data_IF_579909203507
#
_entry.id   IF_579909203507
#
_cell.length_a   1.000
_cell.length_b   1.000
_cell.length_c   1.000
_cell.angle_alpha   90.00
_cell.angle_beta   90.00
_cell.angle_gamma   90.00
#
_symmetry.space_group_name_H-M   'P 1'
#
loop_
_entity.id
_entity.type
_entity.pdbx_description
1 polymer ?
#
# COMPACT_ATOMS: atom_id res chain seq x y z
N UNK A 1 40.44 -13.98 5.95
CA UNK A 1 39.65 -12.74 6.46
C UNK A 1 39.07 -12.29 7.52
N UNK A 2 39.26 -12.13 8.85
CA UNK A 2 38.56 -12.15 9.90
C UNK A 2 37.61 -10.94 10.14
N UNK A 3 36.48 -10.62 9.68
CA UNK A 3 36.00 -9.45 10.22
C UNK A 3 35.88 -9.43 11.58
N UNK A 4 36.32 -8.82 12.51
CA UNK A 4 36.36 -7.97 13.45
C UNK A 4 34.80 -7.59 13.54
N UNK A 5 34.00 -8.06 14.40
CA UNK A 5 32.74 -7.75 14.96
C UNK A 5 32.87 -6.64 15.88
N UNK A 6 33.19 -4.89 15.76
CA UNK A 6 33.14 -4.14 16.33
C UNK A 6 31.89 -4.21 17.07
N UNK A 7 31.93 -4.84 18.37
CA UNK A 7 30.84 -4.71 19.49
C UNK A 7 30.49 -3.26 19.65
N UNK A 8 29.37 -2.58 19.34
CA UNK A 8 28.72 -1.49 19.41
C UNK A 8 29.24 -1.05 21.15
N UNK A 9 29.84 -0.85 21.77
CA UNK A 9 29.92 -0.25 23.25
C UNK A 9 28.95 0.51 24.00
N UNK A 10 28.40 1.35 22.72
CA UNK A 10 27.74 2.80 23.02
C UNK A 10 26.00 2.12 23.64
N UNK A 11 25.43 0.64 23.16
CA UNK A 11 24.43 0.74 23.89
C UNK A 11 24.37 0.01 25.19
N UNK A 12 25.65 -0.44 24.99
CA UNK A 12 25.53 -1.26 26.85
C UNK A 12 25.82 -0.11 27.61
N UNK A 13 26.57 0.74 27.63
CA UNK A 13 26.86 1.86 28.04
C UNK A 13 25.74 2.81 28.80
N UNK A 14 24.64 3.14 27.44
CA UNK A 14 23.32 3.66 27.70
C UNK A 14 22.33 2.33 28.33
N UNK A 15 22.47 1.53 28.30
CA UNK A 15 21.44 0.61 29.15
C UNK A 15 22.03 1.15 30.40
N UNK A 16 23.26 0.57 30.47
CA UNK A 16 23.97 0.87 31.74
C UNK A 16 23.56 2.15 33.03
N UNK A 17 23.98 3.10 32.43
CA UNK A 17 23.46 4.33 32.46
C UNK A 17 22.00 4.46 32.71
N UNK A 18 21.10 4.17 31.77
CA UNK A 18 19.45 4.12 32.65
C UNK A 18 19.17 3.14 33.68
N UNK A 19 20.04 2.34 33.92
CA UNK A 19 20.38 1.42 35.04
C UNK A 19 19.94 1.87 36.35
N UNK A 20 21.35 2.93 36.27
CA UNK A 20 22.39 3.33 37.28
C UNK A 20 21.49 4.77 37.56
N UNK A 21 20.42 5.16 36.87
CA UNK A 21 19.74 6.39 37.17
C UNK A 21 18.29 5.97 37.42
N UNK A 22 17.72 4.71 37.31
CA UNK A 22 16.10 4.03 37.77
C UNK A 22 17.10 3.63 39.47
N UNK A 23 17.87 3.06 39.54
CA UNK A 23 18.95 2.67 40.89
C UNK A 23 18.40 4.05 41.86
N UNK A 24 19.14 4.97 41.73
CA UNK A 24 19.29 6.24 41.94
C UNK A 24 17.94 7.43 42.86
N UNK A 25 16.90 6.76 41.51
CA UNK A 25 15.45 7.38 41.38
C UNK A 25 14.45 6.68 43.12
N UNK A 26 14.67 5.46 42.56
CA UNK A 26 13.63 4.49 43.62
C UNK A 26 14.69 3.56 44.80
N UNK A 27 16.37 3.73 44.76
CA UNK A 27 16.77 2.87 45.34
C UNK A 27 16.05 1.61 45.94
N UNK A 28 16.05 0.90 44.31
CA UNK A 28 15.50 -0.40 44.20
C UNK A 28 15.44 -1.01 43.34
N UNK A 29 15.87 -2.48 43.32
CA UNK A 29 15.97 -3.33 42.04
C UNK A 29 14.64 -3.09 41.24
N UNK A 30 13.83 -2.93 41.84
CA UNK A 30 12.23 -2.61 40.95
C UNK A 30 12.93 -1.48 40.08
N UNK A 31 13.16 -0.26 40.35
CA UNK A 31 13.56 0.99 40.04
C UNK A 31 14.07 0.88 38.31
N UNK A 32 15.44 -0.34 38.96
CA UNK A 32 16.36 -0.67 37.68
C UNK A 32 15.41 -1.54 36.71
N UNK A 33 14.27 -2.47 36.78
CA UNK A 33 13.63 -2.89 36.11
C UNK A 33 12.78 -1.78 35.12
N UNK A 34 12.20 -1.05 36.08
CA UNK A 34 11.32 -0.52 35.61
C UNK A 34 11.66 0.80 34.10
N UNK A 35 13.28 1.54 34.74
CA UNK A 35 13.91 2.34 33.67
C UNK A 35 14.47 1.51 32.59
N UNK A 36 14.97 0.30 32.46
CA UNK A 36 15.26 -0.58 31.44
C UNK A 36 14.05 -1.22 30.45
N UNK A 37 12.85 -1.02 30.75
CA UNK A 37 11.88 -1.11 30.30
C UNK A 37 10.95 -0.32 29.79
N UNK A 38 11.12 0.82 30.05
CA UNK A 38 10.24 2.58 29.38
C UNK A 38 11.76 2.35 28.91
N UNK A 39 13.30 2.32 28.54
CA UNK A 39 14.08 2.39 27.79
C UNK A 39 13.51 1.57 26.32
N UNK A 40 13.14 0.47 26.64
CA UNK A 40 13.03 -0.70 25.74
C UNK A 40 11.78 -0.17 24.92
N UNK A 41 10.43 0.45 25.29
CA UNK A 41 10.01 0.66 25.47
C UNK A 41 9.85 2.23 23.93
N UNK A 42 10.41 3.16 24.47
CA UNK A 42 10.94 4.21 24.05
C UNK A 42 11.63 3.93 22.96
N UNK A 43 12.66 2.59 22.35
CA UNK A 43 13.33 2.19 21.48
C UNK A 43 12.48 1.47 20.15
N UNK A 44 11.67 0.92 20.72
CA UNK A 44 10.29 -0.11 20.13
C UNK A 44 9.18 1.18 19.02
N UNK A 45 9.32 2.19 20.42
CA UNK A 45 7.72 3.10 19.89
C UNK A 45 8.85 4.14 18.78
N UNK A 46 10.08 4.49 18.94
CA UNK A 46 11.22 5.09 18.25
C UNK A 46 11.14 4.36 16.83
N UNK A 47 11.89 3.28 17.06
CA UNK A 47 11.90 2.45 15.72
C UNK A 47 10.34 2.42 14.95
N UNK A 48 9.48 1.69 15.28
CA UNK A 48 7.79 2.19 14.73
C UNK A 48 7.73 3.55 14.16
N UNK A 49 7.87 4.34 15.11
CA UNK A 49 7.70 6.02 14.36
C UNK A 49 8.48 6.13 13.40
N UNK A 50 9.66 5.96 13.13
CA UNK A 50 10.82 6.17 12.27
C UNK A 50 10.48 5.39 11.13
N UNK A 51 9.86 4.18 10.85
CA UNK A 51 9.66 3.08 9.96
C UNK A 51 8.47 3.53 9.28
N UNK A 52 7.27 4.26 10.21
CA UNK A 52 5.98 5.20 9.92
C UNK A 52 6.14 6.27 8.53
N UNK A 53 7.20 7.51 8.96
CA UNK A 53 7.37 8.80 8.36
C UNK A 53 8.61 8.16 7.73
N UNK A 54 9.12 7.42 6.84
CA UNK A 54 9.70 6.62 6.00
C UNK A 54 8.78 6.37 5.21
N UNK A 55 7.76 5.49 5.69
CA UNK A 55 6.72 4.69 4.37
C UNK A 55 5.95 6.17 3.89
N UNK A 56 5.62 6.94 5.01
CA UNK A 56 4.62 8.11 4.91
C UNK A 56 5.40 9.07 3.29
N UNK A 57 6.80 9.24 3.49
CA UNK A 57 7.49 9.93 2.81
C UNK A 57 7.58 9.01 1.77
N UNK A 58 7.87 7.95 1.14
CA UNK A 58 8.12 7.29 0.07
C UNK A 58 6.85 6.97 -0.37
N UNK A 59 5.45 7.11 0.11
CA UNK A 59 3.89 7.01 -0.28
C UNK A 59 3.59 8.42 -0.65
N UNK A 60 4.46 9.60 -0.54
CA UNK A 60 3.78 10.59 -1.01
C UNK A 60 4.58 11.06 -2.35
N UNK A 61 5.74 10.73 -2.15
CA UNK A 61 6.88 11.15 -3.25
C UNK A 61 6.27 10.36 -4.69
N UNK A 62 6.13 8.80 -4.38
CA UNK A 62 5.31 8.07 -5.23
C UNK A 62 4.33 8.07 -6.01
N UNK A 63 2.95 8.74 -5.15
CA UNK A 63 1.83 9.13 -5.70
C UNK A 63 1.78 10.35 -6.18
N UNK A 64 2.92 11.02 -6.26
CA UNK A 64 3.32 12.66 -6.86
C UNK A 64 3.57 12.20 -8.29
N UNK A 65 4.56 11.10 -8.77
CA UNK A 65 4.68 10.92 -9.85
C UNK A 65 3.21 10.34 -10.59
N UNK A 66 2.32 9.23 -10.24
CA UNK A 66 0.96 9.01 -10.80
C UNK A 66 0.36 9.79 -10.76
N UNK A 67 0.31 10.48 -9.95
CA UNK A 67 -0.84 12.06 -9.82
C UNK A 67 -0.58 12.88 -11.42
N UNK A 68 0.66 12.96 -11.84
CA UNK A 68 1.41 13.51 -13.27
C UNK A 68 1.20 12.68 -14.12
N UNK A 69 0.33 11.30 -14.16
CA UNK A 69 0.63 10.43 -14.97
C UNK A 69 -0.74 10.99 -16.26
N UNK A 70 -0.52 10.48 -17.26
CA UNK A 70 -1.86 10.36 -18.13
C UNK A 70 -2.44 9.23 -18.01
N UNK A 71 -4.33 9.08 -18.53
CA UNK A 71 -4.54 7.80 -18.32
C UNK A 71 -4.28 6.91 -18.78
N UNK A 72 -3.09 6.81 -20.10
CA UNK A 72 -2.61 5.77 -20.71
C UNK A 72 -1.43 5.49 -20.04
N UNK A 73 -0.91 6.21 -19.62
CA UNK A 73 0.69 5.66 -18.69
C UNK A 73 0.15 5.07 -17.37
N UNK A 74 -0.82 5.70 -16.51
CA UNK A 74 -1.56 4.85 -15.61
C UNK A 74 -2.04 3.32 -15.86
N UNK A 75 -2.62 3.69 -16.27
CA UNK A 75 -3.06 1.52 -17.45
C UNK A 75 -1.53 0.87 -17.51
N UNK A 76 -0.45 0.96 -18.25
CA UNK A 76 0.95 0.54 -18.37
C UNK A 76 0.83 0.11 -16.81
N UNK A 77 1.18 1.73 -15.87
CA UNK A 77 1.92 1.45 -14.77
C UNK A 77 1.15 0.40 -14.11
N UNK A 78 -0.27 0.32 -13.77
CA UNK A 78 -0.92 -0.53 -13.35
C UNK A 78 -1.32 -2.38 -14.11
N UNK A 79 -0.39 -2.26 -15.28
CA UNK A 79 -0.10 -3.78 -16.07
C UNK A 79 1.04 -4.02 -15.86
N UNK A 80 2.50 -3.02 -15.01
CA UNK A 80 3.24 -3.40 -14.13
C UNK A 80 3.35 -4.11 -13.03
N UNK A 81 2.76 -3.28 -12.51
CA UNK A 81 1.98 -3.33 -10.89
C UNK A 81 1.50 -4.97 -11.06
N UNK A 82 0.62 -5.21 -11.62
CA UNK A 82 0.26 -6.45 -11.36
C UNK A 82 0.58 -7.70 -11.71
N UNK A 83 1.22 -7.52 -12.86
CA UNK A 83 2.63 -8.48 -13.46
C UNK A 83 3.27 -8.77 -12.90
N UNK A 84 4.46 -7.56 -11.96
CA UNK A 84 4.97 -8.27 -10.43
C UNK A 84 4.30 -9.30 -9.19
N UNK A 85 3.11 -8.88 -9.67
CA UNK A 85 2.36 -9.40 -8.20
C UNK A 85 2.13 -11.11 -8.99
N UNK A 86 2.37 -11.47 -9.88
CA UNK A 86 2.03 -12.72 -10.51
C UNK A 86 1.14 -13.24 -11.79
N UNK A 87 -0.04 -11.65 -11.91
CA UNK A 87 -0.70 -11.95 -12.72
C UNK A 87 0.05 -11.98 -14.64
N UNK A 88 -0.97 -12.88 -15.24
CA UNK A 88 -0.71 -12.31 -16.98
C UNK A 88 -1.59 -11.26 -17.46
N UNK A 89 -1.31 -10.48 -18.13
CA UNK A 89 -1.79 -8.91 -18.18
C UNK A 89 -2.16 -9.02 -20.09
N UNK A 90 -3.44 -8.82 -20.11
CA UNK A 90 -3.92 -8.45 -21.39
C UNK A 90 -4.04 -7.03 -21.40
N UNK A 91 -3.81 -6.19 -22.57
CA UNK A 91 -4.23 -5.01 -22.51
C UNK A 91 -5.21 -4.98 -23.92
N UNK A 92 -6.59 -4.18 -23.53
CA UNK A 92 -8.26 -4.12 -24.16
C UNK A 92 -7.24 -2.90 -25.37
N UNK A 93 -7.88 -2.99 -26.44
CA UNK A 93 -8.01 -2.58 -27.60
C UNK A 93 -8.51 -0.68 -27.37
N UNK A 94 -7.75 0.16 -27.59
CA UNK A 94 -8.18 1.61 -27.67
C UNK A 94 -9.49 1.79 -27.79
N UNK A 95 -9.99 1.49 -28.97
CA UNK A 95 -11.05 1.53 -30.28
C UNK A 95 -12.44 0.33 -29.07
N UNK A 96 -12.69 0.68 -28.37
CA UNK A 96 -14.10 -0.23 -28.01
C UNK A 96 -13.55 -0.96 -26.95
N UNK A 97 -13.09 -0.47 -25.71
CA UNK A 97 -13.10 -1.02 -24.77
C UNK A 97 -13.73 -1.66 -23.91
N UNK A 98 -15.03 -1.42 -23.81
CA UNK A 98 -16.29 -1.44 -23.80
C UNK A 98 -16.27 -1.46 -22.18
N UNK A 99 -15.24 -1.00 -21.02
CA UNK A 99 -15.33 -0.31 -19.52
C UNK A 99 -14.04 -0.52 -18.90
N UNK A 100 -13.14 -2.14 -19.90
CA UNK A 100 -11.99 -2.32 -19.12
C UNK A 100 -10.99 -2.13 -19.81
N UNK A 101 -9.48 -2.06 -19.13
CA UNK A 101 -8.22 -1.31 -19.86
C UNK A 101 -7.78 -2.53 -19.75
N UNK A 102 -7.57 -3.28 -18.67
CA UNK A 102 -6.54 -4.31 -18.89
C UNK A 102 -7.75 -5.40 -18.53
N UNK A 103 -7.05 -6.73 -19.19
CA UNK A 103 -7.60 -8.23 -18.05
C UNK A 103 -6.55 -8.72 -17.66
N UNK A 104 -6.57 -9.12 -16.38
CA UNK A 104 -6.07 -9.95 -15.60
C UNK A 104 -6.31 -11.32 -15.48
N UNK A 105 -4.99 -12.54 -15.67
CA UNK A 105 -5.44 -13.69 -15.62
C UNK A 105 -4.86 -14.32 -14.30
N UNK A 106 -5.24 -14.83 -13.74
CA UNK A 106 -4.73 -15.56 -12.41
C UNK A 106 -5.22 -16.86 -12.51
N UNK A 107 -4.54 -18.14 -12.98
CA UNK A 107 -4.84 -19.59 -13.59
C UNK A 107 -5.84 -19.72 -15.21
N UNK A 108 -6.75 -20.17 -14.45
CA UNK A 108 -8.20 -19.46 -15.20
C UNK A 108 -9.35 -18.40 -14.73
N UNK A 109 -8.66 -18.21 -14.09
CA UNK A 109 -10.13 -17.04 -13.51
C UNK A 109 -9.84 -15.75 -14.55
N UNK A 110 -10.47 -14.58 -14.89
CA UNK A 110 -10.12 -13.45 -15.48
C UNK A 110 -10.84 -12.69 -14.88
N UNK A 111 -10.00 -11.42 -14.38
CA UNK A 111 -10.51 -10.33 -13.96
C UNK A 111 -10.42 -9.11 -14.70
N UNK A 112 -11.69 -8.52 -14.96
CA UNK A 112 -11.77 -6.79 -15.81
C UNK A 112 -11.01 -5.93 -14.91
N UNK A 113 -10.02 -4.87 -15.17
CA UNK A 113 -10.23 -3.98 -14.74
C UNK A 113 -10.00 -2.68 -15.35
N UNK A 114 -11.08 -1.60 -15.34
CA UNK A 114 -10.41 -0.18 -15.20
C UNK A 114 -10.07 0.55 -14.40
N UNK A 115 -8.95 1.50 -15.08
CA UNK A 115 -8.10 2.33 -15.20
C UNK A 115 -8.76 3.49 -15.06
N UNK A 116 -8.61 4.75 -13.28
CA UNK A 116 -9.03 5.81 -13.77
C UNK A 116 -7.80 6.88 -12.52
N UNK A 117 -7.43 7.27 -13.85
CA UNK A 117 -6.44 8.44 -13.44
C UNK A 117 -7.14 9.72 -13.46
N UNK A 118 -7.99 10.13 -12.20
CA UNK A 118 -8.28 11.44 -11.79
C UNK A 118 -7.98 12.65 -10.80
N UNK A 119 -8.07 13.84 -10.88
CA UNK A 119 -8.02 14.47 -10.14
C UNK A 119 -8.45 14.57 -9.05
N UNK A 120 -10.07 14.21 -8.87
CA UNK A 120 -11.17 14.10 -8.11
C UNK A 120 -11.44 12.86 -7.32
N UNK A 121 -12.48 12.44 -7.22
CA UNK A 121 -13.38 11.87 -6.72
C UNK A 121 -13.51 10.70 -7.65
N UNK A 122 -13.80 9.58 -8.10
CA UNK A 122 -14.65 8.62 -9.30
C UNK A 122 -15.92 8.53 -8.98
N UNK A 123 -16.62 9.05 -9.78
CA UNK A 123 -17.80 8.22 -9.62
C UNK A 123 -18.43 7.46 -10.01
N UNK A 124 -20.35 6.89 -9.96
CA UNK A 124 -20.83 5.51 -10.11
C UNK A 124 -20.40 5.47 -11.52
N UNK A 125 -19.98 5.76 -12.44
CA UNK A 125 -20.08 6.03 -13.98
C UNK A 125 -18.70 5.13 -14.15
N UNK A 126 -17.77 4.75 -13.53
CA UNK A 126 -17.10 3.70 -13.43
C UNK A 126 -17.30 2.76 -13.14
N UNK A 127 -18.06 2.36 -12.12
CA UNK A 127 -18.44 1.02 -11.56
C UNK A 127 -19.31 0.57 -12.25
N UNK A 128 -20.06 1.34 -13.26
CA UNK A 128 -21.31 0.63 -14.11
C UNK A 128 -20.52 0.99 -15.43
N UNK A 129 -19.57 1.47 -16.08
CA UNK A 129 -18.87 0.78 -17.36
C UNK A 129 -18.30 -0.69 -17.10
N UNK A 130 -17.64 -1.15 -15.93
CA UNK A 130 -17.05 -1.84 -15.94
C UNK A 130 -18.01 -3.32 -15.43
N UNK A 131 -18.51 -3.59 -15.18
CA UNK A 131 -19.99 -4.05 -14.87
C UNK A 131 -20.12 -4.47 -16.31
N UNK A 132 -20.35 -3.80 -16.81
CA UNK A 132 -20.71 -4.07 -19.09
C UNK A 132 -19.37 -4.96 -19.20
N UNK A 133 -18.68 -4.58 -18.90
CA UNK A 133 -16.93 -5.66 -19.55
C UNK A 133 -16.52 -6.82 -19.30
N UNK A 134 -17.52 -7.04 -17.87
CA UNK A 134 -17.81 -8.35 -17.26
C UNK A 134 -18.17 -9.37 -18.09
N UNK A 135 -19.07 -9.30 -18.97
CA UNK A 135 -19.58 -10.48 -19.69
C UNK A 135 -19.03 -10.65 -20.80
N UNK A 136 -18.59 -8.75 -21.47
CA UNK A 136 -17.69 -8.82 -23.01
C UNK A 136 -16.54 -9.70 -22.81
N UNK A 137 -15.86 -9.48 -22.09
CA UNK A 137 -14.77 -10.56 -21.44
C UNK A 137 -15.08 -11.64 -21.01
N UNK A 138 -15.77 -11.93 -21.25
CA UNK A 138 -16.34 -13.61 -20.45
C UNK A 138 -14.75 -13.21 -18.77
N UNK A 139 -15.37 -12.29 -17.89
CA UNK A 139 -14.65 -12.04 -17.00
C UNK A 139 -15.02 -12.85 -15.61
N UNK A 140 -14.49 -13.38 -14.37
CA UNK A 140 -14.78 -13.26 -13.42
C UNK A 140 -15.22 -12.56 -12.64
N UNK A 141 -14.47 -11.56 -12.34
CA UNK A 141 -14.28 -10.52 -11.23
C UNK A 141 -14.22 -8.94 -12.06
N UNK A 142 -14.44 -8.27 -11.43
CA UNK A 142 -14.34 -6.70 -12.19
C UNK A 142 -13.81 -5.44 -10.89
N UNK A 143 -12.85 -4.74 -11.18
CA UNK A 143 -11.86 -4.14 -10.63
C UNK A 143 -11.92 -2.75 -11.20
N UNK A 144 -12.21 -1.81 -10.34
CA UNK A 144 -12.00 -0.34 -10.63
C UNK A 144 -10.51 0.26 -9.68
N UNK A 145 -9.56 0.65 -10.30
CA UNK A 145 -8.37 1.10 -9.88
C UNK A 145 -8.37 2.52 -10.11
N UNK A 146 -8.00 3.48 -8.84
CA UNK A 146 -7.86 5.01 -9.43
C UNK A 146 -6.49 5.20 -8.32
N UNK A 147 -5.90 6.27 -8.42
CA UNK A 147 -5.12 7.55 -8.00
C UNK A 147 -6.00 8.05 -6.81
N UNK A 148 -6.95 8.33 -7.22
CA UNK A 148 -7.96 8.77 -6.34
C UNK A 148 -8.66 8.12 -5.16
N UNK A 149 -9.85 8.66 -4.82
CA UNK A 149 -10.84 7.61 -3.84
C UNK A 149 -12.37 7.86 -4.96
N UNK A 150 -13.14 6.97 -4.54
CA UNK A 150 -14.68 6.83 -4.95
C UNK A 150 -15.30 7.71 -3.74
N UNK A 151 -16.38 8.41 -4.96
CA UNK A 151 -17.60 8.76 -3.90
C UNK A 151 -18.74 8.11 -3.35
N UNK A 152 -19.41 7.98 -2.47
CA UNK A 152 -20.35 7.40 -1.63
C UNK A 152 -21.39 6.95 -2.37
N UNK A 153 -21.44 7.31 -3.63
CA UNK A 153 -22.43 6.88 -4.42
C UNK A 153 -21.55 5.41 -5.39
N UNK A 154 -20.51 5.68 -5.79
CA UNK A 154 -19.81 4.64 -6.28
C UNK A 154 -19.50 3.25 -5.60
N UNK A 155 -18.90 3.76 -4.05
CA UNK A 155 -18.91 2.67 -3.09
C UNK A 155 -20.17 2.01 -2.99
N UNK A 156 -21.39 2.41 -2.41
CA UNK A 156 -22.48 1.73 -2.66
C UNK A 156 -23.02 0.84 -3.83
N UNK A 157 -22.60 1.18 -5.34
CA UNK A 157 -23.25 1.01 -6.46
C UNK A 157 -22.06 -0.47 -6.38
N UNK A 158 -20.74 -0.09 -6.41
CA UNK A 158 -19.43 -1.48 -5.88
C UNK A 158 -19.84 -2.41 -5.39
N UNK A 159 -20.63 -1.80 -3.86
CA UNK A 159 -20.84 -3.37 -3.28
C UNK A 159 -22.13 -4.01 -3.94
N UNK A 160 -22.81 -3.61 -4.43
CA UNK A 160 -24.20 -4.36 -4.52
C UNK A 160 -23.88 -5.23 -5.90
N UNK A 161 -22.95 -4.66 -6.52
CA UNK A 161 -22.74 -5.36 -7.82
C UNK A 161 -21.51 -5.90 -7.82
N UNK A 162 -20.50 -6.54 -6.79
CA UNK A 162 -19.85 -7.11 -6.30
C UNK A 162 -18.46 -6.68 -6.62
N UNK A 163 -18.00 -5.18 -7.18
CA UNK A 163 -17.12 -4.84 -7.94
C UNK A 163 -16.26 -4.41 -6.89
N UNK A 164 -14.81 -4.89 -6.81
CA UNK A 164 -13.38 -4.44 -6.42
C UNK A 164 -13.08 -3.12 -6.46
N UNK A 165 -13.14 -2.11 -5.50
CA UNK A 165 -12.76 -0.73 -5.54
C UNK A 165 -11.26 -1.04 -4.95
N UNK A 166 -10.26 -0.59 -5.80
CA UNK A 166 -8.97 -0.01 -5.45
C UNK A 166 -8.38 1.30 -5.55
N UNK A 167 -8.41 1.82 -4.35
CA UNK A 167 -8.41 3.81 -4.22
C UNK A 167 -7.28 3.68 -3.91
N UNK A 168 -6.84 4.89 -3.61
CA UNK A 168 -5.50 5.83 -3.73
C UNK A 168 -4.54 5.25 -2.05
N UNK A 169 -5.40 4.65 -1.02
CA UNK A 169 -4.66 4.26 0.07
C UNK A 169 -4.60 2.59 -0.44
N UNK A 170 -5.37 2.22 -1.15
CA UNK A 170 -5.13 0.25 -1.08
C UNK A 170 -3.97 0.31 -2.33
N UNK A 171 -3.95 1.44 -3.00
CA UNK A 171 -3.28 1.17 -4.59
C UNK A 171 -1.47 1.22 -3.87
N UNK A 172 -1.56 2.44 -2.84
CA UNK A 172 -0.02 2.96 -2.29
C UNK A 172 0.40 1.47 -1.80
N UNK A 173 -0.11 1.03 -0.55
CA UNK A 173 0.15 -0.40 -0.11
C UNK A 173 -0.18 -1.84 -0.67
N UNK A 174 -0.77 -1.78 -2.12
CA UNK A 174 -0.05 -2.75 -2.90
C UNK A 174 1.70 -2.06 -3.46
N UNK A 175 1.70 -0.71 -3.98
CA UNK A 175 3.20 -0.47 -4.32
C UNK A 175 4.08 -0.99 -3.70
N UNK A 176 3.69 -0.30 -1.89
CA UNK A 176 4.61 -1.19 -1.13
C UNK A 176 4.99 -2.81 -0.63
N UNK A 177 3.92 -3.62 -1.31
CA UNK A 177 3.95 -4.77 -0.96
C UNK A 177 3.44 -4.91 0.09
N UNK A 178 2.26 -4.58 0.85
CA UNK A 178 1.74 -4.63 1.94
C UNK A 178 0.48 -5.26 1.85
N UNK A 179 -0.17 -5.33 0.81
CA UNK A 179 -1.81 -5.78 0.07
C UNK A 179 -1.43 -7.19 -0.57
#
# INVERSE_FOLDING_TARGET
NGKKKKIRLIPVLIISFVGYLGWRALHSLEGIILAITLYFILLITFKIWRKTRRSAKLRKAGMKEIDQMTGEEFELFLGELFKKRGFKITYTSISGDYGADLILHDGEEKIAVQAKRYSGNVGVKAVQEIIGAVKMYDADEAWVVTNSYFTKQALKWAEINEVYLIDRDELIDMILGKA
#
